data_IF_854753386207
#
_entry.id   IF_854753386207
#
_cell.length_a   1.000
_cell.length_b   1.000
_cell.length_c   1.000
_cell.angle_alpha   90.00
_cell.angle_beta   90.00
_cell.angle_gamma   90.00
#
_symmetry.space_group_name_H-M   'P 1'
#
loop_
_entity.id
_entity.type
_entity.pdbx_description
1 polymer ?
#
# COMPACT_ATOMS: atom_id res chain seq x y z
N UNK A 1 20.80 1.80 -2.44
CA UNK A 1 19.01 2.12 -1.79
C UNK A 1 18.66 1.07 -2.58
N UNK A 2 18.31 -0.13 -1.85
CA UNK A 2 16.98 -1.34 -1.85
C UNK A 2 16.93 -1.91 -0.82
N UNK A 3 17.53 -2.04 -0.18
CA UNK A 3 16.72 -2.99 1.08
C UNK A 3 15.58 -2.65 1.58
N UNK A 4 15.37 -1.65 1.84
CA UNK A 4 13.86 -1.31 2.47
C UNK A 4 13.06 -1.79 1.44
N UNK A 5 12.96 -1.11 0.52
CA UNK A 5 11.92 -1.59 -0.51
C UNK A 5 11.93 -3.10 -1.15
N UNK A 6 12.76 -3.48 -1.23
CA UNK A 6 13.03 -4.69 -1.33
C UNK A 6 12.71 -5.60 -0.43
N UNK A 7 12.54 -5.65 0.91
CA UNK A 7 11.85 -5.83 1.89
C UNK A 7 10.37 -5.62 2.45
N UNK A 8 10.18 -4.38 1.84
CA UNK A 8 8.81 -4.58 2.00
C UNK A 8 7.75 -4.69 1.09
N UNK A 9 8.49 -4.98 -0.53
CA UNK A 9 7.80 -5.48 -1.43
C UNK A 9 8.13 -7.41 -1.09
N UNK A 10 8.79 -7.45 -0.33
CA UNK A 10 8.49 -9.42 -0.12
C UNK A 10 7.25 -9.41 1.01
N UNK A 11 7.62 -8.29 2.33
CA UNK A 11 6.57 -8.43 2.70
C UNK A 11 5.26 -8.25 2.27
N UNK A 12 4.86 -7.23 1.28
CA UNK A 12 3.66 -7.29 1.06
C UNK A 12 3.25 -8.37 0.02
N UNK A 13 4.53 -9.51 -0.46
CA UNK A 13 4.03 -10.35 -1.61
C UNK A 13 3.74 -11.59 -1.22
N UNK A 14 4.22 -11.67 0.40
CA UNK A 14 3.77 -12.75 1.34
C UNK A 14 3.29 -12.31 2.48
N UNK A 15 1.78 -13.12 2.33
CA UNK A 15 0.83 -12.89 3.58
C UNK A 15 1.33 -13.76 4.91
N UNK A 16 2.35 -14.73 4.93
CA UNK A 16 2.57 -15.33 6.42
C UNK A 16 3.22 -14.02 7.05
N UNK A 17 4.51 -13.04 6.24
CA UNK A 17 5.38 -12.75 6.58
C UNK A 17 4.67 -10.86 7.56
N UNK A 18 3.38 -10.71 6.58
CA UNK A 18 2.66 -9.50 6.86
C UNK A 18 2.01 -10.09 8.55
N UNK A 19 1.24 -11.42 9.04
CA UNK A 19 0.62 -11.91 9.86
C UNK A 19 2.08 -12.13 10.82
N UNK A 20 2.75 -12.67 10.60
CA UNK A 20 4.40 -12.89 11.97
C UNK A 20 4.48 -10.96 12.16
N UNK A 21 4.74 -10.22 11.47
CA UNK A 21 4.86 -8.94 12.07
C UNK A 21 3.53 -8.13 12.68
N UNK A 22 2.60 -8.46 12.53
CA UNK A 22 1.26 -8.50 13.15
C UNK A 22 1.35 -9.05 14.39
N UNK A 23 1.80 -10.39 14.38
CA UNK A 23 2.37 -11.40 16.09
C UNK A 23 3.15 -10.91 16.66
N UNK A 24 4.27 -9.77 15.99
CA UNK A 24 5.43 -9.06 16.89
C UNK A 24 6.39 -10.11 16.62
N UNK A 25 6.41 -10.58 15.45
CA UNK A 25 7.36 -11.33 15.10
C UNK A 25 8.33 -10.71 14.35
N UNK A 26 9.40 -9.93 15.47
CA UNK A 26 10.27 -9.11 14.35
C UNK A 26 11.58 -9.06 13.90
N UNK A 27 11.48 -11.38 13.58
CA UNK A 27 13.09 -11.89 13.42
C UNK A 27 13.26 -11.41 11.78
N UNK A 28 12.15 -11.06 11.14
CA UNK A 28 12.32 -10.45 9.44
C UNK A 28 13.25 -8.98 9.69
N UNK A 29 12.28 -8.51 10.17
CA UNK A 29 13.27 -6.99 10.87
C UNK A 29 14.65 -7.08 11.00
N UNK A 30 14.56 -7.79 12.27
CA UNK A 30 16.26 -7.95 12.85
C UNK A 30 17.00 -9.06 11.63
N UNK A 31 17.02 -9.59 11.08
CA UNK A 31 17.87 -10.42 10.17
C UNK A 31 17.87 -9.58 8.88
N UNK A 32 17.14 -8.14 8.63
CA UNK A 32 17.44 -7.47 7.37
C UNK A 32 18.55 -6.39 7.33
N UNK A 33 19.17 -5.93 6.45
CA UNK A 33 20.39 -5.52 6.65
C UNK A 33 20.01 -3.96 6.86
N UNK A 34 18.86 -3.37 7.27
CA UNK A 34 18.25 -1.75 7.53
C UNK A 34 19.41 -1.35 8.43
N UNK A 35 19.30 0.14 8.07
CA UNK A 35 19.13 0.74 9.08
C UNK A 35 18.64 0.87 10.05
N UNK A 36 19.39 0.89 11.90
CA UNK A 36 18.60 1.24 12.95
C UNK A 36 17.40 2.27 12.54
N UNK A 37 17.34 2.98 12.67
CA UNK A 37 16.36 4.13 12.66
C UNK A 37 15.23 3.80 11.84
N UNK A 38 15.65 3.29 9.91
CA UNK A 38 14.44 2.34 9.62
C UNK A 38 13.58 1.40 9.92
N UNK A 39 14.34 0.17 10.87
CA UNK A 39 13.55 -0.67 11.65
C UNK A 39 13.11 -0.05 12.71
N UNK A 40 13.74 0.65 13.36
CA UNK A 40 12.64 1.40 14.87
C UNK A 40 11.44 2.03 13.49
N UNK A 41 11.24 3.01 13.04
CA UNK A 41 10.30 3.27 12.40
C UNK A 41 9.38 2.26 11.99
N UNK A 42 9.44 1.19 10.99
CA UNK A 42 9.03 0.22 10.84
C UNK A 42 8.19 -0.44 11.69
N UNK A 43 8.91 -1.20 13.10
CA UNK A 43 8.28 -1.59 14.34
C UNK A 43 7.40 -0.61 15.33
N UNK A 44 7.92 1.27 14.89
CA UNK A 44 6.46 1.77 15.67
C UNK A 44 5.68 2.18 14.62
N UNK A 45 5.37 1.48 13.27
CA UNK A 45 4.18 2.06 12.81
C UNK A 45 4.38 3.51 12.09
N UNK A 46 5.41 3.98 11.70
CA UNK A 46 5.21 5.66 11.74
C UNK A 46 6.07 5.82 10.39
N UNK A 47 4.37 5.83 9.67
CA UNK A 47 4.59 5.47 8.12
C UNK A 47 5.19 6.99 7.56
N UNK A 48 4.85 8.48 8.34
CA UNK A 48 5.61 9.56 8.37
C UNK A 48 7.14 9.40 8.26
N UNK A 49 7.67 9.28 9.51
CA UNK A 49 8.86 9.18 9.93
C UNK A 49 9.77 8.07 8.95
N UNK A 50 9.12 6.93 8.49
CA UNK A 50 9.87 6.20 7.11
C UNK A 50 9.92 6.53 6.28
N UNK A 51 8.56 7.34 5.84
CA UNK A 51 8.70 8.22 4.11
C UNK A 51 9.90 9.34 4.26
N UNK A 52 10.14 9.70 5.64
CA UNK A 52 11.44 10.84 5.75
C UNK A 52 12.67 10.48 5.42
N UNK A 53 12.69 8.76 6.08
CA UNK A 53 13.73 8.12 6.25
C UNK A 53 14.27 7.51 4.82
N UNK A 54 13.56 7.46 4.20
CA UNK A 54 13.63 6.81 2.62
C UNK A 54 13.45 7.73 1.80
N UNK A 55 13.66 9.14 2.37
CA UNK A 55 13.56 10.22 1.03
C UNK A 55 12.33 10.11 0.13
N UNK A 56 11.25 9.54 0.85
CA UNK A 56 10.07 9.75 0.00
C UNK A 56 9.47 10.91 -0.15
N UNK A 57 9.07 11.54 -1.46
CA UNK A 57 8.60 12.95 -1.53
C UNK A 57 7.35 12.78 -0.75
N UNK A 58 6.97 14.15 -0.41
CA UNK A 58 5.71 14.44 -0.07
C UNK A 58 4.46 14.61 -0.82
N UNK A 59 4.06 13.42 -0.63
CA UNK A 59 2.75 13.33 -2.02
C UNK A 59 1.53 13.90 -1.05
N UNK A 60 0.88 14.81 -1.93
CA UNK A 60 -0.28 15.69 -0.94
C UNK A 60 -1.35 14.71 -2.03
N UNK A 61 -2.14 14.19 -2.11
CA UNK A 61 -3.32 13.70 -2.64
C UNK A 61 -4.10 14.16 -2.19
N UNK A 62 -5.19 15.23 -2.93
CA UNK A 62 -6.18 15.71 -2.08
C UNK A 62 -7.27 14.80 -2.93
N UNK A 63 -8.17 14.32 -1.24
CA UNK A 63 -9.17 13.13 -1.98
C UNK A 63 -10.48 14.59 -2.30
N UNK A 64 -10.82 14.32 -3.42
CA UNK A 64 -12.12 15.20 -3.91
C UNK A 64 -13.44 14.21 -3.19
N UNK A 65 -14.17 14.75 -2.02
CA UNK A 65 -15.19 14.34 -1.71
C UNK A 65 -16.75 14.80 -2.75
N UNK A 66 -17.28 13.99 -3.07
CA UNK A 66 -18.71 14.81 -4.20
C UNK A 66 -19.25 15.16 -2.97
N UNK A 67 -19.66 16.24 -2.82
CA UNK A 67 -20.89 16.94 -2.13
C UNK A 67 -21.81 16.19 -3.03
N UNK A 68 -22.54 15.30 -2.24
CA UNK A 68 -24.43 14.99 -2.46
C UNK A 68 -25.07 15.87 -2.14
N UNK A 69 -25.16 16.85 -3.05
CA UNK A 69 -26.37 17.28 -3.26
C UNK A 69 -27.85 16.97 -3.43
N UNK A 70 -28.28 16.69 -2.10
CA UNK A 70 -29.61 15.96 -1.33
C UNK A 70 -30.76 16.47 -2.60
N UNK A 71 -30.64 16.81 -3.50
CA UNK A 71 -31.99 17.17 -4.57
C UNK A 71 -32.35 16.15 -5.55
N UNK A 72 -32.63 15.06 -5.72
CA UNK A 72 -33.92 14.65 -6.52
C UNK A 72 -33.58 13.15 -5.90
N UNK A 73 -35.13 12.38 -6.32
CA UNK A 73 -35.74 11.14 -6.06
C UNK A 73 -35.41 10.46 -7.38
N UNK A 74 -34.89 9.18 -7.43
CA UNK A 74 -35.17 8.47 -8.29
C UNK A 74 -34.03 7.29 -9.17
N UNK A 75 -34.78 6.12 -8.48
CA UNK A 75 -34.25 4.71 -8.84
C UNK A 75 -33.14 4.04 -8.80
N UNK A 76 -33.71 2.60 -8.26
CA UNK A 76 -32.83 1.68 -8.37
C UNK A 76 -31.31 1.78 -8.76
N UNK A 77 -30.21 0.92 -8.68
CA UNK A 77 -28.44 0.95 -8.97
C UNK A 77 -28.70 -0.80 -9.42
N UNK A 78 -28.07 -1.14 -10.70
CA UNK A 78 -27.36 -2.23 -10.47
C UNK A 78 -25.92 -1.92 -10.99
N UNK A 79 -25.15 -1.98 -9.56
CA UNK A 79 -23.90 -2.30 -9.79
C UNK A 79 -23.14 -3.09 -10.60
N UNK A 80 -22.70 -2.91 -11.74
CA UNK A 80 -22.03 -3.99 -12.85
C UNK A 80 -20.71 -3.81 -12.57
N UNK A 81 -19.79 -5.19 -12.03
CA UNK A 81 -18.88 -4.60 -11.29
C UNK A 81 -17.40 -4.72 -12.46
N UNK A 82 -16.36 -4.06 -11.96
CA UNK A 82 -15.01 -3.78 -12.44
C UNK A 82 -14.39 -5.15 -13.19
N UNK A 83 -14.76 -5.29 -14.02
CA UNK A 83 -14.31 -5.90 -15.17
C UNK A 83 -13.33 -6.04 -16.79
N UNK A 84 -13.04 -4.67 -17.13
CA UNK A 84 -12.69 -4.28 -18.14
C UNK A 84 -11.16 -4.46 -18.24
N UNK A 85 -10.38 -4.31 -17.48
CA UNK A 85 -8.85 -4.24 -17.53
C UNK A 85 -8.28 -5.58 -18.17
N UNK A 86 -9.04 -6.67 -17.67
CA UNK A 86 -8.44 -7.82 -18.29
C UNK A 86 -8.20 -8.05 -19.61
N UNK A 87 -8.99 -7.83 -20.69
CA UNK A 87 -9.35 -7.90 -22.17
C UNK A 87 -8.31 -6.81 -22.86
N UNK A 88 -7.84 -6.16 -22.63
CA UNK A 88 -7.16 -5.16 -23.65
C UNK A 88 -5.60 -5.82 -24.06
N UNK A 89 -5.09 -6.51 -22.51
CA UNK A 89 -3.97 -6.91 -22.16
C UNK A 89 -3.33 -7.86 -23.11
N UNK A 90 -4.91 -9.12 -23.10
CA UNK A 90 -4.55 -10.33 -24.96
C UNK A 90 -4.75 -9.36 -26.14
N UNK A 91 -4.74 -8.13 -26.21
CA UNK A 91 -5.31 -7.63 -27.72
C UNK A 91 -3.64 -7.07 -28.43
N UNK A 92 -2.94 -7.07 -27.36
CA UNK A 92 -1.53 -6.44 -27.58
C UNK A 92 -0.73 -7.44 -27.69
N UNK A 93 -0.65 -8.62 -27.33
CA UNK A 93 0.53 -9.85 -27.99
C UNK A 93 -0.40 -10.25 -29.85
N UNK A 94 -0.27 -9.69 -30.70
CA UNK A 94 -0.50 -10.34 -31.84
C UNK A 94 1.66 -9.72 -32.37
#
# INVERSE_FOLDING_TARGET
MSNAVALLQAIGQDPSLIQALRDGDDAVLLKSDLAADVRTALLAGDPMRLATLLGAPAIVCCVLEKQDDDEDQGEDIPVQEDNKVRAELSALRN
#
